data_IF_348252580383
#
_entry.id   IF_348252580383
#
_cell.length_a   1.000
_cell.length_b   1.000
_cell.length_c   1.000
_cell.angle_alpha   90.00
_cell.angle_beta   90.00
_cell.angle_gamma   90.00
#
_symmetry.space_group_name_H-M   'P 1'
#
loop_
_entity.id
_entity.type
_entity.pdbx_description
1 polymer ?
#
# COMPACT_ATOMS: atom_id res chain seq x y z
N UNK A 1 -27.56 10.45 8.99
CA UNK A 1 -26.36 10.08 7.36
C UNK A 1 -24.93 10.08 7.73
N UNK A 2 -24.07 10.41 8.70
CA UNK A 2 -23.17 9.92 8.96
C UNK A 2 -22.25 8.51 8.94
N UNK A 3 -22.90 7.93 9.50
CA UNK A 3 -23.21 6.51 9.65
C UNK A 3 -23.14 5.50 8.72
N UNK A 4 -23.95 5.35 7.81
CA UNK A 4 -23.91 5.01 6.47
C UNK A 4 -22.47 5.47 5.71
N UNK A 5 -21.69 6.85 5.77
CA UNK A 5 -21.24 6.93 4.67
C UNK A 5 -19.72 6.33 5.67
N UNK A 6 -19.54 6.25 6.55
CA UNK A 6 -18.32 5.04 7.20
C UNK A 6 -18.29 3.69 7.01
N UNK A 7 -19.74 3.31 7.12
CA UNK A 7 -19.47 2.03 6.41
C UNK A 7 -19.23 1.62 5.19
N UNK A 8 -19.58 2.57 4.18
CA UNK A 8 -19.15 2.75 2.97
C UNK A 8 -17.82 3.00 2.33
N UNK A 9 -17.20 4.00 3.62
CA UNK A 9 -15.80 4.32 3.31
C UNK A 9 -14.83 3.01 4.09
N UNK A 10 -15.45 1.66 5.11
CA UNK A 10 -14.84 0.95 5.32
C UNK A 10 -15.11 0.06 4.21
N UNK A 11 -16.19 -0.78 3.38
CA UNK A 11 -16.43 -1.45 2.95
C UNK A 11 -15.60 -0.94 0.99
N UNK A 12 -15.54 -0.01 0.90
CA UNK A 12 -14.83 0.54 -0.12
C UNK A 12 -13.02 0.42 -0.01
N UNK A 13 -12.44 0.64 1.32
CA UNK A 13 -10.81 0.65 1.74
C UNK A 13 -10.77 -0.92 2.11
N UNK A 14 -11.79 -2.20 2.97
CA UNK A 14 -11.06 -2.92 3.01
C UNK A 14 -10.94 -3.66 1.39
N UNK A 15 -12.19 -3.55 0.27
CA UNK A 15 -11.88 -3.89 -0.92
C UNK A 15 -10.81 -3.76 -1.34
N UNK A 16 -10.54 -2.31 -1.46
CA UNK A 16 -9.24 -1.77 -2.44
C UNK A 16 -7.76 -2.38 -1.95
N UNK A 17 -7.70 -2.34 -0.44
CA UNK A 17 -6.50 -3.50 0.08
C UNK A 17 -6.44 -4.76 -0.48
N UNK A 18 -7.39 -5.09 -0.61
CA UNK A 18 -7.62 -6.97 -0.97
C UNK A 18 -7.40 -6.95 -2.31
N UNK A 19 -7.65 -5.88 -3.06
CA UNK A 19 -7.56 -5.79 -5.06
C UNK A 19 -6.29 -5.52 -5.19
N UNK A 20 -5.53 -5.08 -4.03
CA UNK A 20 -4.33 -4.82 -4.16
C UNK A 20 -3.11 -5.19 -3.75
N UNK A 21 -3.34 -5.97 -2.83
CA UNK A 21 -2.94 -7.14 -2.35
C UNK A 21 -2.95 -8.93 -3.19
N UNK A 22 -4.14 -8.77 -3.51
CA UNK A 22 -4.15 -10.11 -4.55
C UNK A 22 -3.84 -9.52 -6.09
N UNK A 23 -3.45 -8.88 -6.38
CA UNK A 23 -3.06 -7.94 -7.68
C UNK A 23 -3.99 -7.90 -8.55
N UNK A 24 -5.21 -8.10 -8.45
CA UNK A 24 -6.38 -8.11 -9.13
C UNK A 24 -6.92 -6.75 -10.01
N UNK A 25 -6.88 -7.11 -11.02
CA UNK A 25 -7.83 -5.89 -12.67
C UNK A 25 -6.63 -4.87 -12.58
N UNK A 26 -5.17 -5.53 -12.64
CA UNK A 26 -4.00 -4.35 -12.57
C UNK A 26 -4.26 -3.12 -12.09
N UNK A 27 -4.46 -3.33 -10.42
CA UNK A 27 -5.32 -2.20 -9.56
C UNK A 27 -3.45 -1.00 -9.49
N UNK A 28 -2.63 -1.75 -9.31
CA UNK A 28 -0.89 -0.74 -9.13
C UNK A 28 -0.19 -1.90 -10.26
N UNK A 29 0.46 -0.97 -11.14
CA UNK A 29 1.37 -1.48 -12.23
C UNK A 29 2.77 -0.83 -11.17
N UNK A 30 2.92 -0.18 -10.12
CA UNK A 30 4.48 -0.13 -9.51
C UNK A 30 4.21 0.53 -7.99
N UNK A 31 4.21 -1.02 -7.57
CA UNK A 31 4.37 -0.67 -5.64
C UNK A 31 5.07 -0.94 -5.28
N UNK A 32 5.03 0.68 -4.47
CA UNK A 32 6.85 0.66 -3.80
C UNK A 32 6.31 0.73 -2.13
N UNK A 33 7.11 0.32 -1.20
CA UNK A 33 7.03 -1.03 -0.04
C UNK A 33 7.90 0.09 0.55
N UNK A 34 7.97 0.79 1.35
CA UNK A 34 8.74 1.44 2.30
C UNK A 34 8.49 0.65 3.87
N UNK A 35 10.25 0.32 3.89
CA UNK A 35 10.23 -0.15 5.44
C UNK A 35 11.47 0.17 6.12
N UNK A 36 11.21 -0.15 7.56
CA UNK A 36 12.72 0.45 8.40
C UNK A 36 13.41 -0.95 9.04
N UNK A 37 14.43 -0.26 9.76
CA UNK A 37 15.12 -2.05 10.39
C UNK A 37 13.84 -2.02 11.68
N UNK A 38 13.34 -1.40 12.09
CA UNK A 38 12.34 -1.95 13.39
C UNK A 38 11.38 -2.64 13.01
N UNK A 39 10.90 -2.29 11.43
CA UNK A 39 9.25 -3.36 10.69
C UNK A 39 10.43 -3.52 9.40
N UNK A 40 11.10 -4.52 8.93
CA UNK A 40 11.36 -5.23 7.55
C UNK A 40 9.67 -6.02 7.28
N UNK A 41 9.78 -5.08 5.46
CA UNK A 41 8.80 -5.65 4.37
C UNK A 41 8.76 -7.22 4.52
N UNK A 42 9.34 -8.15 4.99
CA UNK A 42 9.26 -9.79 4.84
C UNK A 42 7.76 -10.21 5.14
N UNK A 43 7.21 -9.77 6.27
CA UNK A 43 5.73 -9.99 6.14
C UNK A 43 5.01 -10.06 4.96
N UNK A 44 5.02 -8.43 4.59
CA UNK A 44 3.95 -8.41 3.52
C UNK A 44 4.18 -9.04 2.18
N UNK A 45 5.47 -9.01 2.05
CA UNK A 45 6.21 -9.41 1.05
C UNK A 45 5.64 -11.32 0.66
N UNK A 46 5.52 -12.38 2.09
CA UNK A 46 5.23 -13.36 2.06
C UNK A 46 3.80 -13.31 1.81
N UNK A 47 3.15 -12.30 2.23
CA UNK A 47 1.57 -12.16 1.60
C UNK A 47 0.98 -11.84 0.72
N UNK A 48 1.68 -11.12 -0.28
CA UNK A 48 1.55 -10.93 -1.71
C UNK A 48 1.92 -12.44 -2.38
N UNK A 49 3.45 -13.32 -1.97
CA UNK A 49 3.91 -14.63 -2.52
C UNK A 49 2.23 -15.44 -2.33
N UNK A 50 1.95 -15.60 -0.87
CA UNK A 50 1.01 -16.60 -0.26
C UNK A 50 -0.25 -16.40 -1.18
N UNK A 51 -0.92 -14.96 -1.50
CA UNK A 51 -2.18 -14.29 -2.08
C UNK A 51 -2.08 -14.80 -3.98
N UNK A 52 -0.78 -14.26 -4.10
CA UNK A 52 -0.38 -15.25 -5.85
C UNK A 52 -1.14 -16.54 -5.80
N UNK A 53 -0.32 -17.65 -5.40
CA UNK A 53 -0.56 -18.68 -5.32
C UNK A 53 -2.25 -18.91 -5.10
N UNK A 54 -2.74 -18.72 -4.09
CA UNK A 54 -4.63 -18.47 -3.94
C UNK A 54 -5.42 -18.14 -4.79
N UNK A 55 -5.05 -17.54 -5.94
CA UNK A 55 -5.49 -17.17 -7.21
C UNK A 55 -6.46 -17.90 -7.96
N UNK A 56 -7.31 -18.54 -8.03
CA UNK A 56 -8.16 -19.24 -9.08
C UNK A 56 -8.26 -18.69 -9.92
N UNK A 57 -8.52 -18.01 -10.53
CA UNK A 57 -9.46 -17.35 -11.37
C UNK A 57 -8.45 -16.74 -12.81
N UNK A 58 -7.18 -16.15 -12.38
CA UNK A 58 -6.31 -15.92 -13.01
C UNK A 58 -4.83 -16.02 -12.70
N UNK A 59 -4.15 -17.15 -13.29
CA UNK A 59 -2.89 -17.83 -12.81
C UNK A 59 -1.44 -16.87 -12.80
N UNK A 60 -0.99 -16.70 -11.19
CA UNK A 60 -0.47 -15.69 -11.25
C UNK A 60 1.34 -16.29 -11.51
N UNK A 61 2.52 -16.08 -12.24
CA UNK A 61 3.66 -16.42 -12.16
C UNK A 61 4.19 -15.45 -11.32
N UNK A 62 4.97 -15.93 -9.99
CA UNK A 62 5.64 -14.86 -9.05
C UNK A 62 7.41 -14.74 -9.93
N UNK A 63 8.33 -13.69 -10.29
CA UNK A 63 9.44 -13.69 -9.82
C UNK A 63 10.31 -13.14 -8.90
N UNK A 64 10.76 -13.58 -8.53
CA UNK A 64 11.43 -12.60 -7.44
C UNK A 64 13.46 -12.12 -7.95
N UNK A 65 13.31 -11.30 -7.87
CA UNK A 65 14.76 -10.47 -7.67
C UNK A 65 15.43 -10.38 -6.80
N UNK A 66 16.39 -11.23 -6.46
CA UNK A 66 16.90 -10.81 -4.80
C UNK A 66 18.12 -10.39 -5.14
N UNK A 67 18.14 -8.98 -4.39
CA UNK A 67 19.78 -8.14 -4.51
C UNK A 67 20.62 -8.22 -2.94
N UNK A 68 19.55 -8.50 -1.98
CA UNK A 68 19.70 -9.18 -0.56
C UNK A 68 19.88 -10.14 -0.03
N UNK A 69 18.52 -10.82 -0.73
CA UNK A 69 17.92 -12.08 -0.46
C UNK A 69 19.02 -13.26 -1.00
N UNK A 70 19.45 -13.88 -0.31
CA UNK A 70 20.17 -15.16 -0.23
C UNK A 70 19.24 -16.74 -0.48
N UNK A 71 18.42 -16.40 -0.06
CA UNK A 71 17.71 -18.03 0.47
C UNK A 71 16.30 -17.84 -0.79
N UNK A 72 16.29 -18.76 -1.86
CA UNK A 72 14.85 -18.25 -2.60
C UNK A 72 13.44 -18.86 -1.65
N UNK A 73 12.75 -17.76 -1.25
CA UNK A 73 11.58 -17.74 -0.75
C UNK A 73 10.12 -18.64 -1.07
N UNK A 74 9.63 -18.72 0.08
CA UNK A 74 8.72 -19.94 -0.28
C UNK A 74 7.57 -19.37 -1.72
N UNK A 75 6.87 -20.12 -2.38
CA UNK A 75 6.08 -19.68 -3.07
C UNK A 75 6.39 -19.12 -4.42
N UNK A 76 7.53 -19.15 -4.50
CA UNK A 76 8.24 -18.35 -6.20
C UNK A 76 8.76 -19.46 -6.80
N UNK A 77 7.69 -19.02 -8.18
CA UNK A 77 8.53 -19.84 -9.57
C UNK A 77 9.76 -19.57 -10.00
N UNK A 78 9.98 -18.38 -10.12
CA UNK A 78 11.36 -17.80 -10.64
C UNK A 78 12.18 -16.91 -9.57
N UNK A 79 13.50 -17.61 -9.30
CA UNK A 79 14.36 -16.65 -8.50
C UNK A 79 15.91 -16.17 -9.33
N UNK A 80 15.71 -14.79 -9.33
CA UNK A 80 17.19 -14.17 -10.25
C UNK A 80 17.65 -13.62 -9.11
N UNK A 81 18.83 -14.49 -8.78
CA UNK A 81 19.96 -13.48 -7.70
C UNK A 81 20.74 -12.81 -8.34
N UNK A 82 20.70 -11.47 -7.46
CA UNK A 82 21.85 -10.79 -8.21
C UNK A 82 23.29 -11.21 -8.29
N UNK A 83 23.62 -11.14 -9.83
CA UNK A 83 25.21 -11.90 -9.98
C UNK A 83 25.09 -13.01 -10.22
N UNK A 84 23.75 -13.39 -10.52
CA UNK A 84 23.63 -15.28 -11.42
C UNK A 84 24.08 -14.42 -13.12
N UNK A 85 25.25 -15.02 -13.54
CA UNK A 85 25.59 -14.64 -14.92
C UNK A 85 27.21 -15.05 -14.45
N UNK A 86 27.87 -14.75 -13.13
CA UNK A 86 29.65 -14.34 -12.87
C UNK A 86 29.87 -16.41 -12.62
N UNK A 87 31.06 -16.48 -13.80
CA UNK A 87 31.33 -17.87 -13.26
C UNK A 87 32.45 -17.81 -11.96
N UNK A 88 32.43 -18.76 -11.09
CA UNK A 88 32.89 -18.96 -9.72
C UNK A 88 34.46 -18.61 -9.65
N UNK A 89 35.31 -18.01 -11.02
CA UNK A 89 36.28 -18.06 -11.07
C UNK A 89 37.00 -16.58 -10.77
N UNK A 90 35.68 -15.47 -9.86
CA UNK A 90 36.64 -14.27 -9.25
C UNK A 90 37.31 -13.27 -10.06
N UNK A 91 37.03 -13.52 -11.48
CA UNK A 91 37.16 -11.87 -11.80
C UNK A 91 35.92 -10.92 -12.13
N UNK A 92 35.69 -10.18 -11.12
CA UNK A 92 35.02 -8.77 -11.32
C UNK A 92 35.78 -7.99 -12.66
N UNK A 93 35.50 -7.82 -13.46
CA UNK A 93 35.99 -7.16 -14.41
C UNK A 93 34.60 -5.99 -14.58
N UNK A 94 35.00 -4.86 -14.76
CA UNK A 94 34.54 -3.64 -14.38
C UNK A 94 33.21 -3.49 -15.63
N UNK A 95 33.52 -4.37 -16.67
CA UNK A 95 32.32 -4.67 -17.54
C UNK A 95 31.31 -5.58 -16.97
N UNK A 96 31.42 -6.69 -16.00
CA UNK A 96 30.51 -7.22 -16.05
C UNK A 96 29.65 -6.93 -14.73
N UNK A 97 29.50 -5.60 -13.92
CA UNK A 97 28.81 -4.67 -13.32
C UNK A 97 27.80 -4.42 -14.02
N UNK A 98 27.70 -3.94 -15.47
CA UNK A 98 27.09 -3.31 -16.07
C UNK A 98 26.00 -3.86 -16.91
N UNK A 99 26.28 -5.13 -17.05
CA UNK A 99 25.78 -6.36 -18.02
C UNK A 99 24.27 -7.15 -17.70
N UNK A 100 24.71 -7.24 -16.10
CA UNK A 100 23.32 -7.73 -15.43
C UNK A 100 21.88 -7.29 -15.60
N UNK A 101 21.85 -5.96 -15.93
CA UNK A 101 20.85 -5.24 -16.19
C UNK A 101 19.91 -6.03 -17.17
N UNK A 102 20.47 -6.12 -18.60
CA UNK A 102 20.53 -6.82 -19.78
C UNK A 102 20.47 -8.40 -19.88
N UNK A 103 20.85 -8.93 -18.92
CA UNK A 103 20.36 -10.13 -18.81
C UNK A 103 19.76 -10.37 -17.89
N UNK A 104 19.33 -9.61 -16.94
CA UNK A 104 17.86 -9.60 -15.67
C UNK A 104 16.88 -9.44 -17.18
N UNK A 105 17.17 -8.13 -17.57
CA UNK A 105 15.73 -7.87 -18.67
C UNK A 105 15.50 -8.60 -19.54
N UNK A 106 16.33 -9.57 -20.31
CA UNK A 106 16.54 -10.40 -21.04
C UNK A 106 15.92 -12.06 -20.28
N UNK A 107 16.40 -12.41 -19.67
CA UNK A 107 15.81 -13.32 -18.67
C UNK A 107 14.22 -13.28 -18.63
N UNK A 108 14.16 -11.98 -17.94
CA UNK A 108 12.68 -11.88 -17.77
C UNK A 108 11.90 -11.75 -18.93
N UNK A 109 12.10 -10.82 -19.93
CA UNK A 109 11.26 -11.38 -21.22
C UNK A 109 10.98 -12.25 -21.38
N UNK A 110 11.96 -13.57 -21.64
CA UNK A 110 12.17 -14.71 -21.65
C UNK A 110 10.95 -15.38 -20.81
N UNK A 111 10.61 -15.27 -19.57
CA UNK A 111 10.01 -15.67 -18.36
C UNK A 111 8.72 -15.28 -19.12
N UNK A 112 8.47 -13.72 -19.16
CA UNK A 112 7.10 -13.13 -19.23
C UNK A 112 6.78 -14.22 -20.80
N UNK A 113 7.34 -14.07 -21.81
CA UNK A 113 7.00 -15.31 -23.20
C UNK A 113 6.88 -16.42 -22.96
N UNK A 114 7.12 -17.19 -21.90
CA UNK A 114 7.07 -18.46 -21.56
C UNK A 114 5.40 -18.89 -20.66
N UNK A 115 4.88 -17.23 -20.09
CA UNK A 115 3.96 -17.47 -18.93
C UNK A 115 2.88 -16.13 -19.89
N UNK A 116 2.84 -16.62 -21.23
CA UNK A 116 1.56 -15.78 -21.99
C UNK A 116 0.38 -16.06 -21.55
N UNK A 117 -0.48 -15.16 -22.03
CA UNK A 117 -2.08 -14.97 -20.74
C UNK A 117 -1.46 -15.49 -19.32
N UNK A 118 -0.77 -15.46 -18.54
CA UNK A 118 -0.65 -15.21 -17.04
C UNK A 118 -0.52 -13.73 -16.90
N UNK A 119 -0.90 -13.82 -15.01
CA UNK A 119 -0.58 -12.19 -14.47
C UNK A 119 1.28 -12.44 -14.15
N UNK A 120 1.99 -11.49 -13.98
CA UNK A 120 3.07 -11.96 -13.92
C UNK A 120 3.36 -10.26 -12.77
N UNK A 121 3.30 -11.31 -11.93
CA UNK A 121 4.14 -10.40 -10.46
C UNK A 121 5.63 -10.58 -9.96
N UNK A 122 6.48 -9.09 -10.02
CA UNK A 122 7.47 -9.18 -10.17
C UNK A 122 7.65 -8.41 -8.46
N UNK A 123 8.85 -9.14 -7.42
CA UNK A 123 9.18 -8.73 -6.08
C UNK A 123 10.72 -8.42 -6.50
N UNK A 124 10.84 -7.34 -5.94
CA UNK A 124 12.13 -6.83 -5.22
C UNK A 124 12.50 -6.61 -4.44
N UNK A 125 13.51 -7.25 -3.88
CA UNK A 125 14.18 -7.07 -2.22
C UNK A 125 14.48 -5.95 -1.84
N UNK A 126 15.29 -5.13 -2.58
CA UNK A 126 16.12 -3.85 -1.97
C UNK A 126 16.34 -3.30 -3.24
N UNK A 127 15.22 -2.11 -3.42
CA UNK A 127 15.53 -0.93 -4.56
C UNK A 127 16.60 -0.12 -3.57
N UNK A 128 16.58 0.18 -2.57
CA UNK A 128 17.90 1.07 -2.02
C UNK A 128 19.29 0.41 -2.73
N UNK A 129 19.55 -0.48 -2.81
CA UNK A 129 20.95 -0.92 -3.53
C UNK A 129 21.02 -0.24 -5.11
N UNK A 130 19.70 -0.63 -5.92
CA UNK A 130 19.80 -0.17 -7.27
C UNK A 130 19.65 1.25 -7.13
N UNK A 131 19.25 2.31 -6.23
CA UNK A 131 18.93 3.68 -5.61
C UNK A 131 20.36 4.13 -5.56
N UNK A 132 21.40 3.45 -4.93
CA UNK A 132 23.06 3.55 -4.55
C UNK A 132 23.46 3.09 -5.78
N UNK A 133 23.33 2.37 -6.30
CA UNK A 133 24.47 2.09 -7.84
C UNK A 133 23.95 3.16 -9.03
N UNK A 134 22.99 3.91 -8.71
CA UNK A 134 21.67 4.56 -9.96
C UNK A 134 22.40 6.04 -9.13
N UNK A 135 23.00 6.42 -8.15
CA UNK A 135 24.00 7.56 -7.68
C UNK A 135 25.57 7.61 -7.89
N UNK A 136 26.24 6.55 -8.22
CA UNK A 136 27.64 6.31 -8.43
C UNK A 136 27.59 6.62 -9.94
N UNK A 137 28.62 7.70 -10.27
CA UNK A 137 28.40 8.43 -11.40
C UNK A 137 29.50 7.77 -12.28
N UNK A 138 30.05 6.15 -12.06
CA UNK A 138 30.51 5.12 -12.89
C UNK A 138 29.00 4.18 -13.21
N UNK A 139 28.17 4.16 -12.83
CA UNK A 139 27.35 3.39 -13.09
C UNK A 139 26.80 3.82 -14.14
N UNK A 140 26.10 3.56 -15.47
CA UNK A 140 25.13 4.39 -16.12
C UNK A 140 23.83 3.48 -16.12
N UNK A 141 23.51 2.87 -14.89
CA UNK A 141 22.16 2.62 -14.44
C UNK A 141 21.10 3.90 -14.27
N UNK A 142 20.30 4.05 -15.42
CA UNK A 142 18.77 5.31 -15.28
C UNK A 142 17.84 3.77 -14.45
N UNK A 143 17.55 4.28 -13.37
CA UNK A 143 16.99 3.64 -12.18
C UNK A 143 15.36 3.75 -13.42
N UNK A 144 14.58 4.65 -14.16
CA UNK A 144 13.29 4.91 -14.65
C UNK A 144 13.30 4.17 -16.05
N UNK A 145 14.40 4.02 -16.72
CA UNK A 145 14.57 2.90 -18.07
C UNK A 145 14.86 1.49 -17.68
N UNK A 146 15.37 1.52 -16.30
CA UNK A 146 15.23 -0.25 -15.82
C UNK A 146 13.57 -0.88 -15.03
N UNK A 147 13.00 0.54 -14.28
CA UNK A 147 11.97 -0.39 -13.44
C UNK A 147 10.75 -0.10 -15.87
N UNK A 148 11.08 0.55 -16.47
CA UNK A 148 9.81 0.22 -17.74
C UNK A 148 10.27 -0.66 -18.61
N UNK A 149 11.38 -1.27 -18.29
CA UNK A 149 12.03 -2.49 -19.18
C UNK A 149 10.87 -3.28 -18.13
N UNK A 150 10.82 -3.38 -17.18
CA UNK A 150 10.23 -4.69 -15.97
C UNK A 150 8.65 -4.46 -16.59
N UNK A 151 8.29 -3.37 -16.46
CA UNK A 151 6.63 -3.25 -16.65
C UNK A 151 6.52 -3.06 -18.57
N UNK A 152 7.04 -2.93 -19.10
CA UNK A 152 6.94 -3.14 -20.57
C UNK A 152 8.17 -3.73 -21.25
N UNK A 153 8.39 -5.11 -21.29
CA UNK A 153 9.54 -5.85 -21.87
C UNK A 153 8.94 -5.25 -23.48
N UNK A 154 10.05 -4.51 -24.38
CA UNK A 154 10.43 -4.57 -25.40
C UNK A 154 10.09 -5.64 -26.29
N UNK A 155 10.01 -7.01 -25.79
CA UNK A 155 10.20 -8.27 -26.36
C UNK A 155 9.19 -8.55 -26.84
N UNK A 156 7.67 -7.78 -26.16
CA UNK A 156 6.15 -8.20 -26.85
C UNK A 156 5.80 -6.59 -27.92
N UNK A 157 6.71 -6.17 -28.29
CA UNK A 157 6.75 -4.81 -28.84
C UNK A 157 7.14 -5.38 -30.10
N UNK A 158 7.67 -6.04 -30.88
CA UNK A 158 8.15 -6.57 -32.09
C UNK A 158 7.18 -7.61 -32.86
N UNK A 159 6.03 -8.01 -32.33
CA UNK A 159 5.18 -8.89 -33.11
C UNK A 159 4.24 -7.90 -34.14
N UNK A 160 4.87 -6.88 -34.76
CA UNK A 160 3.48 -5.78 -35.08
C UNK A 160 2.48 -6.65 -36.78
N UNK A 161 2.54 -7.73 -36.90
CA UNK A 161 1.65 -8.33 -37.93
C UNK A 161 0.83 -9.88 -37.21
N UNK A 162 -0.39 -9.41 -37.55
CA UNK A 162 -1.70 -11.07 -36.83
C UNK A 162 -1.92 -11.42 -35.76
N UNK A 163 -1.47 -10.56 -34.45
CA UNK A 163 -2.50 -10.91 -33.63
C UNK A 163 -3.24 -9.58 -32.64
N UNK A 164 -4.69 -9.15 -33.20
CA UNK A 164 -5.38 -8.37 -32.59
C UNK A 164 -6.33 -8.26 -31.87
N UNK A 165 -6.17 -10.24 -31.19
CA UNK A 165 -6.81 -10.15 -29.79
C UNK A 165 -5.94 -10.93 -28.90
N UNK A 166 -4.99 -11.05 -28.72
CA UNK A 166 -4.14 -10.82 -27.47
C UNK A 166 -3.85 -9.82 -26.10
N UNK A 167 -4.28 -9.71 -25.25
CA UNK A 167 -4.94 -8.98 -24.02
C UNK A 167 -3.34 -8.94 -23.74
N UNK A 168 -2.51 -7.80 -23.32
CA UNK A 168 -1.00 -7.35 -23.09
C UNK A 168 -0.61 -8.06 -21.63
N UNK A 169 0.39 -8.96 -21.76
CA UNK A 169 0.81 -9.35 -20.51
C UNK A 169 0.57 -8.40 -19.31
N UNK A 170 0.20 -8.43 -18.25
CA UNK A 170 -0.39 -8.01 -17.08
C UNK A 170 0.95 -7.91 -15.90
N UNK A 171 1.77 -6.90 -16.07
CA UNK A 171 3.25 -7.11 -15.03
C UNK A 171 2.56 -6.16 -13.92
N UNK A 172 2.93 -6.62 -12.70
CA UNK A 172 2.67 -6.00 -11.29
C UNK A 172 4.25 -5.65 -10.65
N UNK A 173 4.90 -4.69 -10.36
CA UNK A 173 6.06 -4.69 -9.51
C UNK A 173 6.03 -4.37 -8.23
N UNK A 174 6.12 -5.11 -7.36
CA UNK A 174 6.22 -4.50 -5.89
C UNK A 174 7.98 -4.74 -5.46
N UNK A 175 8.50 -3.32 -4.90
CA UNK A 175 9.75 -3.14 -4.74
C UNK A 175 9.60 -2.81 -3.10
N UNK A 176 10.67 -3.04 -2.47
CA UNK A 176 11.14 -2.85 -0.82
C UNK A 176 12.09 -1.48 -1.07
N UNK A 177 11.76 -0.51 -0.74
CA UNK A 177 12.64 0.55 -0.09
C UNK A 177 13.37 0.32 0.98
N UNK A 178 14.21 0.29 1.79
CA UNK A 178 14.99 0.55 3.05
C UNK A 178 14.94 2.07 3.29
N UNK A 179 14.06 2.55 4.43
CA UNK A 179 14.56 4.17 4.78
C UNK A 179 15.83 4.21 5.54
N UNK A 180 16.28 3.41 6.04
CA UNK A 180 17.23 3.75 7.16
C UNK A 180 18.68 3.63 6.33
N UNK A 181 18.20 2.94 5.58
CA UNK A 181 20.03 2.67 5.11
C UNK A 181 20.33 3.85 3.88
N UNK A 182 21.35 4.78 4.11
CA UNK A 182 21.99 6.00 4.11
C UNK A 182 22.49 5.61 2.52
N UNK A 183 22.17 6.50 1.27
CA UNK A 183 22.64 6.08 0.14
C UNK A 183 23.67 6.76 0.00
N UNK A 184 24.95 6.82 -0.84
CA UNK A 184 26.10 7.72 -0.84
C UNK A 184 25.38 9.23 -1.22
N UNK A 185 26.20 9.89 -0.74
CA UNK A 185 26.05 11.25 -0.94
C UNK A 185 26.72 11.66 -2.49
N UNK A 186 25.90 12.18 -3.00
CA UNK A 186 26.00 12.54 -4.36
C UNK A 186 27.31 13.43 -4.63
N UNK A 187 28.60 12.92 -4.98
CA UNK A 187 29.11 13.99 -5.27
C UNK A 187 29.01 15.17 -6.10
N UNK A 188 29.26 16.17 -5.20
CA UNK A 188 28.60 17.37 -6.05
C UNK A 188 29.91 17.78 -7.16
N UNK A 189 28.90 17.47 -8.74
CA UNK A 189 28.74 18.21 -9.27
C UNK A 189 27.76 19.33 -10.29
N UNK A 190 27.82 19.99 -11.00
CA UNK A 190 27.41 20.84 -11.10
C UNK A 190 25.95 20.42 -11.69
N UNK A 191 25.55 19.49 -12.69
CA UNK A 191 24.54 18.46 -12.76
C UNK A 191 23.37 17.95 -11.77
N UNK A 192 23.84 17.56 -10.80
CA UNK A 192 23.29 16.71 -10.03
C UNK A 192 22.37 17.56 -9.01
N UNK A 193 22.64 18.69 -8.39
CA UNK A 193 21.82 19.46 -7.42
C UNK A 193 20.02 19.79 -7.89
N UNK A 194 19.87 19.59 -8.85
CA UNK A 194 18.21 19.54 -9.20
C UNK A 194 18.27 18.39 -9.47
N UNK A 195 18.46 17.49 -9.81
CA UNK A 195 18.02 15.58 -9.72
C UNK A 195 17.28 15.71 -8.59
N UNK A 196 15.67 15.28 -8.37
CA UNK A 196 15.17 15.01 -6.99
C UNK A 196 15.78 13.27 -6.97
N UNK A 197 15.43 13.13 -4.97
CA UNK A 197 16.36 12.18 -4.28
C UNK A 197 15.87 10.73 -4.47
N UNK A 198 16.64 9.74 -4.86
CA UNK A 198 16.04 8.08 -5.32
C UNK A 198 14.89 7.99 -4.84
N UNK A 199 15.03 8.40 -3.46
CA UNK A 199 12.89 7.55 -2.86
C UNK A 199 12.21 9.45 -3.35
N UNK A 200 12.12 10.05 -3.47
CA UNK A 200 11.00 11.09 -4.02
C UNK A 200 11.02 10.72 -5.67
N UNK A 201 11.67 10.63 -6.55
CA UNK A 201 11.38 9.46 -7.62
C UNK A 201 10.93 8.56 -7.87
N UNK A 202 11.23 7.70 -6.82
CA UNK A 202 10.08 6.33 -6.40
C UNK A 202 9.07 6.54 -6.68
N UNK A 203 8.84 7.65 -5.36
CA UNK A 203 7.45 7.74 -4.33
C UNK A 203 6.52 8.41 -5.56
N UNK A 204 7.87 9.15 -6.57
CA UNK A 204 6.45 10.15 -7.43
C UNK A 204 5.75 9.12 -8.63
N UNK A 205 6.96 8.03 -8.90
CA UNK A 205 6.68 6.81 -10.35
C UNK A 205 5.66 6.14 -9.44
N UNK A 206 5.06 5.52 -8.48
CA UNK A 206 4.84 4.97 -7.71
C UNK A 206 3.35 4.81 -7.76
N UNK A 207 2.53 3.96 -7.79
CA UNK A 207 0.75 4.05 -8.04
C UNK A 207 0.49 3.69 -6.66
N UNK A 208 1.26 3.06 -6.09
CA UNK A 208 0.74 2.60 -5.18
C UNK A 208 1.81 2.72 -3.75
N UNK A 209 2.35 3.39 -2.68
CA UNK A 209 2.69 3.36 -1.40
C UNK A 209 2.17 2.68 -0.13
N UNK A 210 3.09 1.75 0.12
CA UNK A 210 3.20 0.96 1.05
C UNK A 210 4.17 1.37 2.42
N UNK A 211 3.86 2.07 3.19
CA UNK A 211 4.56 2.57 4.52
C UNK A 211 4.43 1.27 5.71
N UNK A 212 5.64 0.79 6.24
CA UNK A 212 4.69 -0.88 7.06
C UNK A 212 5.48 0.29 8.53
N UNK A 213 4.90 -0.55 9.15
CA UNK A 213 5.11 0.51 10.34
C UNK A 213 5.15 -0.88 11.76
N UNK A 214 5.33 -0.84 12.84
CA UNK A 214 5.66 -2.10 13.98
C UNK A 214 4.29 -1.49 14.77
N UNK A 215 3.48 -2.67 14.91
CA UNK A 215 2.69 -2.80 16.05
C UNK A 215 2.64 -1.89 17.61
N UNK A 216 3.93 -2.96 17.58
CA UNK A 216 4.41 -2.64 19.38
C UNK A 216 4.82 -1.06 19.64
N UNK A 217 5.45 -0.72 18.43
CA UNK A 217 6.15 0.75 18.46
C UNK A 217 5.04 1.76 18.60
N UNK A 218 3.78 1.51 17.21
CA UNK A 218 2.51 2.70 17.58
C UNK A 218 2.27 2.15 18.69
N UNK A 219 1.51 1.36 19.35
CA UNK A 219 0.91 1.41 20.63
C UNK A 219 2.04 2.22 21.77
N UNK A 220 3.14 1.64 21.57
CA UNK A 220 3.66 2.48 22.94
C UNK A 220 3.89 3.75 22.80
N UNK A 221 3.72 4.45 21.78
CA UNK A 221 3.29 5.98 21.23
C UNK A 221 1.94 6.55 21.51
N UNK A 222 1.19 5.70 21.13
CA UNK A 222 -0.28 5.56 21.78
C UNK A 222 -0.70 5.96 23.13
N UNK A 223 -0.01 4.57 24.11
CA UNK A 223 0.01 4.76 25.21
C UNK A 223 1.09 6.02 26.17
N UNK A 224 2.34 6.20 25.36
CA UNK A 224 2.65 7.53 25.99
C UNK A 224 1.57 8.88 25.82
N UNK A 225 1.32 8.90 24.40
CA UNK A 225 0.06 9.67 23.97
C UNK A 225 -0.94 9.80 25.15
N UNK A 226 -1.55 8.69 25.59
CA UNK A 226 -2.77 8.80 26.52
C UNK A 226 -2.29 8.91 27.72
N UNK A 227 -1.05 8.82 28.18
CA UNK A 227 -0.36 9.52 29.52
C UNK A 227 0.54 10.67 29.39
N UNK A 228 -0.05 11.30 28.52
CA UNK A 228 0.84 12.78 28.27
C UNK A 228 2.37 12.73 28.49
N UNK A 229 2.74 11.62 28.32
CA UNK A 229 4.47 11.13 28.14
C UNK A 229 5.15 11.49 26.67
N UNK A 230 6.42 11.85 26.42
CA UNK A 230 6.76 12.15 25.34
C UNK A 230 6.57 10.48 24.70
N UNK A 231 7.20 10.66 23.50
CA UNK A 231 6.81 9.34 22.32
C UNK A 231 8.29 8.78 22.47
N UNK A 232 8.02 7.70 22.90
CA UNK A 232 9.37 6.64 23.09
C UNK A 232 9.91 6.62 21.69
N UNK A 233 11.44 6.89 21.95
CA UNK A 233 12.59 7.20 20.42
C UNK A 233 12.72 5.26 20.35
N UNK A 234 12.73 4.79 19.06
CA UNK A 234 13.18 3.54 18.50
C UNK A 234 13.71 3.47 17.54
N UNK A 235 14.72 2.36 17.58
CA UNK A 235 16.11 2.31 16.67
C UNK A 235 16.79 3.46 16.22
N UNK A 236 17.09 3.98 14.83
CA UNK A 236 17.49 5.22 14.73
C UNK A 236 17.97 6.43 15.01
N UNK A 237 16.37 6.56 15.64
CA UNK A 237 16.13 7.55 16.09
C UNK A 237 16.74 7.89 17.63
N UNK A 238 16.58 7.20 17.96
CA UNK A 238 17.19 7.22 20.15
C UNK A 238 18.47 7.61 20.07
N UNK A 239 19.02 7.25 18.84
CA UNK A 239 21.10 8.12 19.09
C UNK A 239 21.33 7.14 19.99
N UNK A 240 21.18 6.09 20.15
CA UNK A 240 21.54 4.89 21.19
C UNK A 240 22.58 4.25 20.63
N UNK A 241 23.80 4.65 21.47
CA UNK A 241 25.02 3.89 20.51
C UNK A 241 24.98 1.89 20.95
N UNK A 242 25.23 1.23 19.95
CA UNK A 242 24.83 -0.19 20.28
C UNK A 242 24.68 -0.93 18.57
N UNK A 243 24.46 -1.99 18.77
CA UNK A 243 23.76 -2.58 17.94
C UNK A 243 22.03 -3.35 18.37
N UNK A 244 21.72 -3.27 16.76
CA UNK A 244 20.58 -3.06 16.15
C UNK A 244 20.07 -4.63 17.01
N UNK A 245 19.26 -4.85 17.46
CA UNK A 245 18.81 -6.53 17.91
C UNK A 245 17.49 -6.52 17.30
N UNK A 246 16.81 -6.93 16.42
CA UNK A 246 15.52 -7.19 15.99
C UNK A 246 14.71 -7.88 16.87
N UNK A 247 13.72 -8.34 17.32
CA UNK A 247 12.58 -8.85 18.27
C UNK A 247 12.69 -10.68 17.73
N UNK A 248 13.79 -11.13 18.55
CA UNK A 248 13.62 -12.77 18.71
C UNK A 248 12.42 -13.61 18.50
N UNK A 249 12.37 -14.17 17.21
CA UNK A 249 11.77 -15.18 17.23
C UNK A 249 10.43 -15.64 18.32
N UNK A 250 11.56 -15.90 18.79
CA UNK A 250 10.66 -16.97 20.64
C UNK A 250 9.67 -15.40 21.48
N UNK A 251 10.57 -14.08 21.01
CA UNK A 251 9.37 -12.97 21.43
C UNK A 251 8.05 -13.26 21.12
N UNK A 252 8.21 -13.52 19.43
CA UNK A 252 7.08 -13.11 18.60
C UNK A 252 6.47 -13.90 18.55
N UNK A 253 6.57 -15.49 19.14
CA UNK A 253 6.12 -16.69 18.87
C UNK A 253 5.10 -17.04 20.71
N UNK A 254 5.81 -15.81 21.76
CA UNK A 254 4.88 -15.86 22.74
C UNK A 254 3.63 -14.74 22.94
N UNK A 255 3.50 -13.91 21.95
CA UNK A 255 2.54 -12.60 21.68
C UNK A 255 1.25 -13.46 21.65
N UNK A 256 0.28 -12.50 21.60
CA UNK A 256 -1.19 -13.14 21.82
C UNK A 256 -1.15 -12.83 20.07
N UNK A 257 -2.20 -13.73 19.81
CA UNK A 257 -2.68 -13.76 17.98
C UNK A 257 -3.29 -12.47 17.57
N UNK A 258 -3.62 -11.33 18.30
CA UNK A 258 -3.74 -9.94 18.09
C UNK A 258 -2.58 -8.97 18.27
N UNK A 259 -1.94 -9.72 18.22
CA UNK A 259 -0.44 -8.24 18.64
C UNK A 259 0.35 -9.09 17.41
N UNK A 260 0.32 -10.12 17.01
CA UNK A 260 1.17 -10.80 16.09
C UNK A 260 0.79 -10.63 14.30
N UNK A 261 1.01 -9.07 13.95
CA UNK A 261 0.67 -8.46 12.83
C UNK A 261 1.85 -7.46 12.27
N UNK A 262 1.75 -6.70 11.43
CA UNK A 262 2.11 -5.35 10.69
C UNK A 262 0.92 -4.22 10.63
N UNK A 263 1.27 -2.93 10.78
CA UNK A 263 0.92 -2.15 10.30
C UNK A 263 1.06 -1.34 8.83
N UNK A 264 0.33 -1.24 8.16
CA UNK A 264 0.16 -0.66 7.05
C UNK A 264 -0.58 0.70 6.49
N UNK A 265 0.45 1.70 6.15
CA UNK A 265 -0.04 2.60 6.02
C UNK A 265 0.02 2.83 4.40
N UNK A 266 -1.48 2.76 3.85
CA UNK A 266 -1.37 3.11 2.37
C UNK A 266 -1.59 3.87 2.02
N UNK A 267 -0.49 4.64 0.68
CA UNK A 267 -1.01 5.09 -0.21
C UNK A 267 -1.64 4.94 -1.46
N UNK A 268 -2.63 5.34 -1.85
CA UNK A 268 -3.33 4.40 -3.33
C UNK A 268 -3.66 5.50 -4.34
N UNK A 269 -3.28 6.09 -5.28
CA UNK A 269 -3.22 6.82 -6.55
C UNK A 269 -4.01 6.55 -7.54
N UNK A 270 -5.45 7.12 -7.20
CA UNK A 270 -6.46 6.86 -8.54
C UNK A 270 -6.28 6.75 -9.78
N UNK A 271 -7.18 6.50 -10.90
CA UNK A 271 -6.98 7.35 -11.89
C UNK A 271 -7.31 8.50 -11.97
N UNK A 272 -7.90 9.09 -11.75
CA UNK A 272 -8.17 10.41 -11.60
C UNK A 272 -7.06 11.73 -10.76
N UNK A 273 -6.20 10.57 -10.29
CA UNK A 273 -4.84 11.34 -9.78
C UNK A 273 -5.21 11.88 -8.03
N UNK A 274 -6.20 11.74 -7.69
CA UNK A 274 -6.65 12.05 -6.48
C UNK A 274 -5.84 10.52 -5.35
N UNK A 275 -5.19 10.88 -4.48
CA UNK A 275 -5.06 9.85 -3.43
C UNK A 275 -5.67 9.09 -2.19
N UNK A 276 -5.96 8.72 -2.32
CA UNK A 276 -6.30 7.46 -1.03
C UNK A 276 -5.23 7.07 -0.25
N UNK A 277 -5.42 8.10 1.49
CA UNK A 277 -4.63 7.01 2.51
C UNK A 277 -5.47 6.47 3.60
N UNK A 278 -5.13 5.30 3.86
CA UNK A 278 -5.84 4.47 4.89
C UNK A 278 -4.78 3.94 5.83
N UNK A 279 -5.35 3.68 6.95
CA UNK A 279 -4.39 3.01 8.06
C UNK A 279 -4.70 1.07 8.01
N UNK A 280 -3.93 0.31 7.71
CA UNK A 280 -4.25 -0.87 7.84
C UNK A 280 -3.75 -1.95 8.92
N UNK A 281 -4.20 -2.97 9.66
CA UNK A 281 -3.58 -4.24 10.26
C UNK A 281 -3.13 -5.34 9.30
N UNK A 282 -2.31 -5.86 9.18
CA UNK A 282 -2.10 -7.06 8.53
C UNK A 282 -1.94 -8.36 9.27
N UNK A 283 -2.24 -9.13 10.18
CA UNK A 283 -1.95 -10.39 10.82
C UNK A 283 -1.08 -10.89 10.33
N UNK A 284 -0.17 -11.74 11.28
CA UNK A 284 1.00 -12.59 10.64
C UNK A 284 0.35 -14.12 9.90
N UNK A 285 0.57 -14.90 9.14
CA UNK A 285 0.18 -16.01 8.79
C UNK A 285 -0.01 -17.07 9.40
N UNK A 286 0.68 -17.49 10.64
CA UNK A 286 0.26 -18.08 11.96
C UNK A 286 -0.88 -18.24 12.69
N UNK A 287 -1.64 -16.96 12.55
CA UNK A 287 -3.33 -17.08 12.76
C UNK A 287 -4.25 -17.88 11.98
N UNK A 288 -4.12 -17.31 10.57
CA UNK A 288 -5.02 -17.91 9.41
C UNK A 288 -4.93 -19.28 8.97
N UNK A 289 -4.77 -19.74 9.59
CA UNK A 289 -4.66 -21.55 9.77
C UNK A 289 -5.91 -22.28 10.35
N UNK A 290 -6.46 -21.62 11.49
CA UNK A 290 -7.19 -21.92 12.49
C UNK A 290 -8.90 -21.29 12.24
N UNK A 291 -8.51 -20.44 11.19
CA UNK A 291 -10.32 -19.89 11.12
C UNK A 291 -10.51 -20.33 9.32
N UNK A 292 -11.40 -21.33 9.29
CA UNK A 292 -11.60 -22.03 8.07
C UNK A 292 -12.04 -21.70 6.70
N UNK A 293 -11.73 -22.44 5.52
CA UNK A 293 -12.08 -22.13 4.51
C UNK A 293 -11.72 -21.40 3.43
N UNK A 294 -11.44 -21.00 2.33
CA UNK A 294 -11.19 -20.62 1.06
C UNK A 294 -11.58 -19.24 1.42
N UNK A 295 -12.33 -18.49 2.27
CA UNK A 295 -13.11 -17.43 2.24
C UNK A 295 -12.03 -16.49 3.46
N UNK A 296 -11.81 -17.37 4.24
CA UNK A 296 -11.18 -16.27 5.67
C UNK A 296 -9.59 -16.00 5.28
N UNK A 297 -8.84 -15.89 4.21
CA UNK A 297 -7.85 -15.50 3.79
C UNK A 297 -8.35 -13.92 2.90
N UNK A 298 -9.30 -14.20 2.30
CA UNK A 298 -10.08 -12.49 1.61
C UNK A 298 -10.17 -10.99 2.74
N UNK A 299 -10.07 -11.62 3.67
CA UNK A 299 -10.62 -10.57 4.61
C UNK A 299 -9.97 -10.83 6.24
N UNK A 300 -8.48 -10.89 6.15
CA UNK A 300 -6.90 -11.13 7.36
C UNK A 300 -7.21 -9.31 7.14
N UNK A 301 -7.47 -8.79 6.58
CA UNK A 301 -6.88 -7.45 7.01
C UNK A 301 -7.85 -6.22 7.08
N UNK A 302 -7.79 -6.10 8.60
CA UNK A 302 -8.42 -4.89 8.85
C UNK A 302 -8.40 -3.38 9.01
N UNK A 303 -9.27 -2.80 8.76
CA UNK A 303 -8.62 -0.96 9.19
C UNK A 303 -8.13 -0.97 10.74
N UNK A 304 -7.10 -0.14 10.91
CA UNK A 304 -6.17 0.12 12.26
C UNK A 304 -7.49 0.46 13.12
N UNK A 305 -8.49 1.37 12.97
CA UNK A 305 -9.60 1.73 13.82
C UNK A 305 -10.09 0.83 14.01
N UNK A 306 -10.28 -0.29 13.65
CA UNK A 306 -11.27 -1.55 14.07
C UNK A 306 -10.38 -2.48 15.14
N UNK A 307 -9.25 -2.27 15.30
CA UNK A 307 -8.12 -3.24 16.17
C UNK A 307 -8.64 -3.17 17.28
N UNK A 308 -8.62 -3.85 18.11
CA UNK A 308 -8.93 -3.65 19.41
C UNK A 308 -8.44 -2.78 20.43
N UNK A 309 -6.69 -3.00 19.92
CA UNK A 309 -5.86 -1.89 20.77
C UNK A 309 -6.09 -0.64 20.59
N UNK A 310 -6.90 -0.30 18.93
CA UNK A 310 -6.59 1.21 18.39
C UNK A 310 -8.12 2.04 18.93
N UNK A 311 -9.16 0.75 18.46
CA UNK A 311 -10.45 1.07 18.75
C UNK A 311 -10.76 2.13 19.96
N UNK A 312 -11.06 3.40 19.68
CA UNK A 312 -11.92 3.91 20.73
C UNK A 312 -12.99 3.42 21.43
N UNK A 313 -13.04 3.63 22.91
CA UNK A 313 -14.11 3.36 23.19
C UNK A 313 -15.03 3.64 23.17
N UNK A 314 -15.77 2.70 22.56
CA UNK A 314 -17.46 2.85 21.64
C UNK A 314 -17.97 3.99 23.11
N UNK A 315 -17.87 5.35 23.05
CA UNK A 315 -18.99 6.02 24.21
C UNK A 315 -20.66 5.22 23.55
N UNK A 316 -21.45 4.45 24.25
CA UNK A 316 -22.23 3.80 23.73
C UNK A 316 -23.43 4.96 24.46
N UNK A 317 -23.45 5.47 23.40
CA UNK A 317 -25.00 6.28 23.35
C UNK A 317 -25.29 6.94 24.72
N UNK A 318 -24.67 7.37 25.35
CA UNK A 318 -24.81 8.22 26.45
C UNK A 318 -25.27 9.62 26.25
N UNK A 319 -26.78 9.94 26.22
CA UNK A 319 -27.30 10.96 25.70
C UNK A 319 -26.01 12.23 25.25
N UNK A 320 -25.89 12.46 24.62
CA UNK A 320 -25.20 13.89 24.22
C UNK A 320 -25.75 15.06 24.59
N UNK A 321 -27.07 15.02 24.80
CA UNK A 321 -27.44 16.21 25.29
C UNK A 321 -28.11 16.29 26.75
N UNK A 322 -27.30 15.18 27.27
CA UNK A 322 -27.44 15.21 29.46
C UNK A 322 -25.82 15.51 29.39
N UNK A 323 -24.59 14.94 28.67
CA UNK A 323 -23.35 15.27 29.30
C UNK A 323 -22.97 16.95 28.65
N UNK A 324 -23.44 17.83 27.64
CA UNK A 324 -23.53 18.91 28.16
C UNK A 324 -24.98 19.89 28.73
N UNK A 325 -25.48 18.96 29.38
CA UNK A 325 -26.21 19.91 30.62
C UNK A 325 -25.21 20.49 31.92
N UNK A 326 -24.90 21.10 31.88
CA UNK A 326 -24.02 21.90 33.17
C UNK A 326 -22.46 22.39 32.44
N UNK A 327 -22.09 22.06 31.26
CA UNK A 327 -21.07 22.84 30.62
C UNK A 327 -21.09 24.52 30.65
N UNK A 328 -20.02 25.30 30.66
CA UNK A 328 -20.30 26.97 30.90
C UNK A 328 -20.63 27.91 29.51
N UNK A 329 -20.85 26.96 28.22
CA UNK A 329 -21.21 27.24 27.23
C UNK A 329 -22.35 25.99 26.11
N UNK A 330 -23.53 25.96 27.08
CA UNK A 330 -24.47 25.16 25.69
C UNK A 330 -24.76 26.06 24.46
N UNK A 331 -23.83 25.21 23.63
CA UNK A 331 -24.59 25.15 22.15
C UNK A 331 -25.54 25.04 21.74
N UNK A 332 -26.22 24.31 22.53
CA UNK A 332 -27.68 23.55 21.95
C UNK A 332 -29.06 25.17 21.96
N UNK A 333 -29.76 24.64 20.95
CA UNK A 333 -30.63 24.98 20.84
C UNK A 333 -31.19 24.49 22.30
N UNK A 334 -32.31 25.35 23.46
CA UNK A 334 -32.74 24.80 24.43
C UNK A 334 -34.32 24.10 23.48
N UNK A 335 -35.06 23.42 24.79
CA UNK A 335 -36.36 22.10 24.10
C UNK A 335 -37.43 23.85 24.36
N UNK A 336 -37.22 24.99 24.43
CA UNK A 336 -37.99 25.96 24.38
C UNK A 336 -38.16 26.68 22.79
N UNK A 337 -36.37 26.95 22.77
CA UNK A 337 -36.46 27.45 21.35
C UNK A 337 -36.24 27.14 19.89
N UNK A 338 -36.18 25.09 20.24
CA UNK A 338 -36.60 24.64 19.58
C UNK A 338 -37.96 24.52 18.97
N UNK A 339 -38.83 24.36 19.86
CA UNK A 339 -40.47 24.60 19.40
C UNK A 339 -40.92 25.80 18.97
N UNK A 340 -40.41 27.27 19.55
CA UNK A 340 -39.98 28.59 18.92
C UNK A 340 -39.84 28.45 17.70
N UNK A 341 -38.69 27.70 17.05
CA UNK A 341 -37.89 27.34 15.77
C UNK A 341 -39.37 26.31 14.96
N UNK A 342 -39.38 25.54 15.77
CA UNK A 342 -40.55 24.44 14.74
C UNK A 342 -42.11 25.31 14.29
N UNK A 343 -42.34 26.49 14.87
CA UNK A 343 -43.43 27.35 15.32
C UNK A 343 -43.56 28.33 14.40
N UNK A 344 -42.23 28.64 13.58
CA UNK A 344 -41.82 30.02 12.74
C UNK A 344 -42.76 28.70 11.55
N UNK A 345 -44.08 29.77 11.07
CA UNK A 345 -44.14 29.15 9.47
C UNK A 345 -43.80 30.21 8.38
N UNK A 346 -42.47 29.66 7.90
CA UNK A 346 -42.46 30.47 6.85
C UNK A 346 -43.15 30.32 5.27
N UNK A 347 -43.13 31.10 4.52
CA UNK A 347 -44.14 30.90 3.34
C UNK A 347 -43.03 30.12 2.33
N UNK A 348 -43.52 29.09 1.97
CA UNK A 348 -43.06 27.74 1.24
C UNK A 348 -42.29 26.85 1.19
N UNK A 349 -42.23 26.93 2.97
CA UNK A 349 -41.48 25.77 3.55
C UNK A 349 -42.33 24.21 3.08
N UNK A 350 -43.49 24.38 2.80
CA UNK A 350 -43.96 22.82 2.75
C UNK A 350 -43.82 22.12 1.47
N UNK A 351 -43.14 22.95 0.70
CA UNK A 351 -42.68 22.73 -1.10
C UNK A 351 -41.61 21.60 -0.69
N UNK A 352 -41.10 21.56 0.02
CA UNK A 352 -39.94 20.36 0.72
C UNK A 352 -40.38 19.59 1.41
N UNK A 353 -41.19 19.29 2.08
CA UNK A 353 -41.79 18.11 2.71
C UNK A 353 -42.57 17.23 1.93
N UNK A 354 -41.41 16.17 1.68
CA UNK A 354 -42.18 14.85 0.93
C UNK A 354 -43.39 14.04 1.70
N UNK A 355 -44.12 14.59 0.35
CA UNK A 355 -45.72 14.20 0.73
C UNK A 355 -46.85 15.57 0.37
N UNK A 356 -46.16 16.66 0.54
CA UNK A 356 -46.89 17.69 0.45
C UNK A 356 -47.95 17.99 -1.18
N UNK A 357 -49.22 17.79 -1.89
CA UNK A 357 -49.89 17.78 -2.79
C UNK A 357 -49.29 19.59 -3.76
N UNK A 358 -47.87 19.78 -3.79
CA UNK A 358 -47.77 21.15 -4.53
C UNK A 358 -46.36 20.55 -5.38
N UNK A 359 -47.40 20.39 -6.58
CA UNK A 359 -46.34 20.27 -7.92
C UNK A 359 -45.14 20.91 -8.44
N UNK A 360 -44.24 21.73 -7.38
CA UNK A 360 -43.36 22.69 -7.85
C UNK A 360 -42.47 22.34 -6.46
N UNK A 361 -40.96 21.47 -7.24
CA UNK A 361 -39.93 21.59 -7.03
C UNK A 361 -39.14 20.35 -6.92
N UNK A 362 -39.77 19.68 -7.74
CA UNK A 362 -38.39 18.09 -8.06
C UNK A 362 -37.43 18.50 -9.21
N UNK A 363 -36.43 19.08 -8.23
CA UNK A 363 -35.18 18.96 -9.03
C UNK A 363 -34.71 17.70 -9.81
N UNK A 364 -35.07 17.73 -11.19
CA UNK A 364 -34.43 16.85 -12.14
C UNK A 364 -32.97 17.15 -12.24
N UNK A 365 -31.95 16.59 -11.40
CA UNK A 365 -30.67 16.42 -12.04
C UNK A 365 -30.48 16.14 -13.01
N UNK A 366 -29.61 16.74 -14.40
CA UNK A 366 -29.89 16.19 -15.63
C UNK A 366 -27.90 16.31 -15.55
N UNK A 367 -27.79 14.66 -15.98
CA UNK A 367 -26.07 14.80 -16.02
C UNK A 367 -25.09 15.44 -16.90
N UNK A 368 -24.17 15.95 -16.64
CA UNK A 368 -23.47 17.00 -17.53
C UNK A 368 -22.18 15.94 -17.96
N UNK A 369 -21.49 16.26 -19.37
CA UNK A 369 -20.61 15.71 -19.97
C UNK A 369 -18.89 16.46 -18.84
N UNK A 370 -19.39 17.18 -18.36
CA UNK A 370 -18.69 17.66 -17.16
C UNK A 370 -18.06 17.29 -16.07
N UNK A 371 -19.34 16.01 -15.53
CA UNK A 371 -19.48 15.88 -13.89
C UNK A 371 -18.06 14.69 -13.97
N UNK A 372 -17.39 14.60 -13.24
CA UNK A 372 -15.84 13.66 -12.96
C UNK A 372 -16.50 12.68 -12.58
N UNK A 373 -17.15 11.61 -13.30
CA UNK A 373 -17.82 10.38 -12.77
C UNK A 373 -16.52 9.27 -12.73
N UNK A 374 -16.51 9.19 -11.90
CA UNK A 374 -15.50 7.61 -11.70
C UNK A 374 -16.13 6.41 -11.36
N UNK A 375 -15.99 6.17 -12.81
CA UNK A 375 -16.02 4.55 -12.88
C UNK A 375 -15.77 3.64 -11.83
N UNK A 376 -14.55 3.50 -10.91
CA UNK A 376 -14.01 2.83 -9.92
C UNK A 376 -15.02 3.37 -8.79
N UNK A 377 -15.52 4.51 -8.82
CA UNK A 377 -16.61 5.00 -7.74
C UNK A 377 -18.16 3.93 -7.01
N UNK A 378 -18.32 3.92 -8.67
CA UNK A 378 -19.85 3.37 -8.96
C UNK A 378 -19.56 2.10 -9.39
N UNK A 379 -18.79 1.29 -9.40
CA UNK A 379 -18.87 -0.05 -9.95
C UNK A 379 -19.07 -1.13 -8.62
N UNK A 380 -19.09 -1.23 -7.58
CA UNK A 380 -18.65 -1.76 -6.67
C UNK A 380 -19.85 -1.91 -5.89
#
# INVERSE_FOLDING_TARGET
>A
MAHTNLHHRRTHNLLLISKLLSQQSQASPFTLVLDTLEQPARPLLREYLRRAKLSKQVPVTTVFLAFETVVKPENVDYFLPWGHGHDLSGARTSASRWQWQRDIAREFADIVKRNLGKRVLVILDSMTILASLSADPASDLNLTAFLSSLLQPQALQSSSSEQEQRQPPQVSLVTVYHTDVPLPSPSAGPQQGYSPSPLSLLSYLATTVITVHSLAILLAEKAALAKSLASPSFGLSGEIEGVIIGLKPRAVANMTPGEKGIVLELEHRRKSGRGVREWFFLPTGATAGRAGGAQAYRDTVILLDDHPQFRKPKEEGADEDQDLSGMTFELGLTERQRLEREGVVLPYFDAQKAGGGGEGGRILYDMGVEDDFDEEEDEI
#
